data_IF_580594884637
#
_entry.id   IF_580594884637
#
_cell.length_a   1.000
_cell.length_b   1.000
_cell.length_c   1.000
_cell.angle_alpha   90.00
_cell.angle_beta   90.00
_cell.angle_gamma   90.00
#
_symmetry.space_group_name_H-M   'P 1'
#
loop_
_entity.id
_entity.type
_entity.pdbx_description
1 polymer ?
#
# COMPACT_ATOMS: atom_id res chain seq x y z
N UNK A 1 8.80 -13.36 7.08
CA UNK A 1 9.04 -12.09 6.87
C UNK A 1 7.55 -11.90 5.51
N UNK A 2 6.65 -11.28 6.73
CA UNK A 2 5.34 -10.97 5.72
C UNK A 2 5.41 -9.41 4.72
N UNK A 3 5.02 -9.72 3.65
CA UNK A 3 5.12 -8.56 2.77
C UNK A 3 3.36 -7.78 3.27
N UNK A 4 3.91 -7.12 3.93
CA UNK A 4 2.54 -6.45 4.35
C UNK A 4 3.19 -4.49 4.75
N UNK A 5 2.36 -3.78 5.13
CA UNK A 5 2.30 -3.03 5.89
C UNK A 5 1.91 -2.79 7.42
N UNK A 6 2.62 -2.65 8.26
CA UNK A 6 2.20 -2.22 9.99
C UNK A 6 2.17 -0.76 10.04
N UNK A 7 1.04 -1.14 10.24
CA UNK A 7 0.54 0.64 11.29
C UNK A 7 0.21 0.93 12.79
N UNK A 8 0.17 1.15 13.52
CA UNK A 8 -0.01 1.59 14.81
C UNK A 8 -1.08 2.64 15.02
N UNK A 9 -2.52 2.40 14.84
CA UNK A 9 -3.36 3.23 15.23
C UNK A 9 -3.84 2.76 16.73
N UNK A 10 -4.57 3.79 17.92
CA UNK A 10 -4.41 3.66 18.86
C UNK A 10 -3.44 2.52 19.91
N UNK A 11 -2.76 2.39 19.75
CA UNK A 11 -2.16 1.39 20.53
C UNK A 11 -2.16 -0.18 19.72
N UNK A 12 -3.36 -0.74 18.47
CA UNK A 12 -3.61 -1.81 17.96
C UNK A 12 -2.31 -1.83 16.81
N UNK A 13 -1.87 -2.93 16.25
CA UNK A 13 -1.26 -3.21 14.77
C UNK A 13 -2.15 -3.66 14.43
N UNK A 14 -2.45 -2.80 12.99
CA UNK A 14 -3.29 -2.66 11.78
C UNK A 14 -2.43 -3.64 10.60
N UNK A 15 -2.66 -4.11 10.36
CA UNK A 15 -1.55 -4.99 8.83
C UNK A 15 -2.55 -4.79 7.84
N UNK A 16 -1.98 -4.42 7.11
CA UNK A 16 -2.32 -4.08 5.43
C UNK A 16 -1.10 -5.09 4.69
N UNK A 17 -2.19 -6.16 4.18
CA UNK A 17 -1.52 -7.10 3.24
C UNK A 17 -1.64 -6.70 1.94
N UNK A 18 -0.21 -7.15 1.53
CA UNK A 18 -0.04 -6.40 -0.04
C UNK A 18 -0.11 -8.28 -0.84
N UNK A 19 -1.25 -8.22 -1.43
CA UNK A 19 -0.99 -9.95 -2.19
C UNK A 19 -0.33 -9.79 -3.09
N UNK A 20 0.38 -10.97 -3.78
CA UNK A 20 0.82 -10.82 -4.72
C UNK A 20 1.18 -10.30 -5.88
N UNK A 21 2.50 -9.93 -6.03
CA UNK A 21 3.65 -10.29 -6.31
C UNK A 21 4.59 -10.33 -4.80
N UNK A 22 5.03 -11.34 -4.25
CA UNK A 22 6.05 -11.24 -3.57
C UNK A 22 7.13 -10.27 -3.18
N UNK A 23 7.49 -9.62 -1.90
CA UNK A 23 8.59 -8.23 -1.92
C UNK A 23 8.09 -6.91 -1.82
N UNK A 24 7.27 -7.16 -1.37
CA UNK A 24 6.52 -5.79 -0.54
C UNK A 24 7.61 -4.90 0.30
N UNK A 25 8.13 -4.17 -0.10
CA UNK A 25 8.74 -3.08 1.00
C UNK A 25 8.63 -1.59 0.96
N UNK A 26 8.04 -1.38 1.68
CA UNK A 26 7.49 0.01 2.07
C UNK A 26 8.50 0.42 2.84
N UNK A 27 9.43 1.82 2.36
CA UNK A 27 10.16 2.58 3.06
C UNK A 27 9.56 4.01 3.56
N UNK A 28 8.23 4.39 2.88
CA UNK A 28 7.40 5.45 2.77
C UNK A 28 6.23 5.64 2.23
N UNK A 29 5.63 6.10 2.76
CA UNK A 29 3.79 6.45 2.65
C UNK A 29 3.53 7.87 2.72
N UNK A 30 2.82 8.12 1.92
CA UNK A 30 1.68 9.19 1.94
C UNK A 30 0.16 8.95 2.00
N UNK A 31 -0.47 10.17 2.50
CA UNK A 31 -2.01 9.70 2.45
C UNK A 31 -2.43 10.90 1.49
N UNK A 32 -2.87 10.55 0.24
CA UNK A 32 -3.45 11.60 -0.76
C UNK A 32 -5.00 11.33 -0.69
N UNK A 33 -5.35 12.45 -1.32
CA UNK A 33 -6.94 13.13 -1.48
C UNK A 33 -7.12 13.17 -3.05
N UNK A 34 -6.80 12.08 -3.83
CA UNK A 34 -7.57 11.98 -4.95
C UNK A 34 -8.51 12.79 -5.77
N UNK A 35 -9.73 12.52 -4.85
CA UNK A 35 -11.08 13.35 -5.24
C UNK A 35 -11.65 13.69 -4.35
N UNK A 36 -11.49 15.74 -3.88
CA UNK A 36 -12.09 15.95 -3.08
C UNK A 36 -13.84 15.70 -2.64
N UNK A 37 -14.46 15.52 -3.90
CA UNK A 37 -16.10 15.29 -3.87
C UNK A 37 -16.02 13.73 -3.53
N UNK A 38 -15.52 12.74 -4.06
CA UNK A 38 -15.79 11.51 -3.91
C UNK A 38 -15.90 10.83 -2.17
N UNK A 39 -15.69 12.14 -1.60
CA UNK A 39 -15.78 11.10 -0.04
C UNK A 39 -14.43 10.54 0.62
N UNK A 40 -14.81 9.27 1.50
CA UNK A 40 -13.69 8.75 1.62
C UNK A 40 -13.30 8.20 0.60
N UNK A 41 -13.45 7.50 -0.59
CA UNK A 41 -13.02 6.62 -1.91
C UNK A 41 -12.01 7.85 -2.53
N UNK A 42 -12.30 8.85 -2.10
CA UNK A 42 -11.11 9.91 -3.09
C UNK A 42 -9.96 10.06 -2.32
N UNK A 43 -9.75 9.17 -0.76
CA UNK A 43 -8.86 9.11 -0.09
C UNK A 43 -8.15 8.34 -0.24
N UNK A 44 -7.11 7.72 -0.03
CA UNK A 44 -5.82 6.33 -0.06
C UNK A 44 -4.95 7.07 0.28
N UNK A 45 -4.23 5.79 1.35
CA UNK A 45 -2.84 5.66 1.00
C UNK A 45 -1.94 4.78 0.43
N UNK A 46 -1.03 5.82 -0.40
CA UNK A 46 -0.37 5.05 -1.31
C UNK A 46 1.33 4.99 -0.71
N UNK A 47 1.67 3.51 -0.90
CA UNK A 47 2.77 3.13 -0.81
C UNK A 47 3.78 2.37 -1.57
N UNK A 48 5.40 3.37 -1.37
CA UNK A 48 6.02 2.98 -2.36
C UNK A 48 6.54 1.80 -2.36
N UNK A 49 6.79 0.51 -3.70
CA UNK A 49 7.47 -0.38 -3.25
C UNK A 49 8.69 -0.27 -3.92
N UNK A 50 9.49 -0.26 -2.45
CA UNK A 50 10.79 0.71 -2.45
C UNK A 50 11.78 -0.36 -1.85
N UNK A 51 12.10 -1.92 -2.48
CA UNK A 51 13.09 -2.36 -3.09
C UNK A 51 13.90 -1.83 -4.15
N UNK A 52 15.43 -1.94 -3.45
CA UNK A 52 16.18 -1.23 -5.08
C UNK A 52 16.77 -2.43 -6.03
N UNK A 53 16.23 -3.58 -5.85
CA UNK A 53 16.58 -4.36 -6.87
C UNK A 53 15.43 -5.32 -7.17
N UNK A 54 14.67 -4.52 -8.18
CA UNK A 54 13.45 -4.40 -8.83
C UNK A 54 12.85 -5.53 -9.71
N UNK A 55 14.42 -5.91 -10.50
CA UNK A 55 14.96 -7.41 -11.19
C UNK A 55 14.75 -8.51 -10.40
N UNK A 56 14.85 -8.50 -9.07
CA UNK A 56 15.36 -9.55 -7.98
C UNK A 56 13.22 -10.10 -7.99
N UNK A 57 12.45 -9.20 -8.02
CA UNK A 57 11.06 -9.78 -7.89
C UNK A 57 10.44 -10.70 -8.82
N UNK A 58 9.41 -10.56 -8.77
CA UNK A 58 8.99 -11.68 -9.86
C UNK A 58 8.69 -11.05 -11.06
N UNK A 59 9.25 -11.46 -12.50
CA UNK A 59 8.68 -10.53 -13.87
C UNK A 59 10.57 -10.05 -14.00
N UNK A 60 11.51 -10.66 -13.43
CA UNK A 60 12.95 -10.49 -13.45
C UNK A 60 13.19 -8.64 -14.23
N UNK A 61 13.62 -8.46 -15.17
CA UNK A 61 14.77 -7.59 -15.86
C UNK A 61 13.59 -5.96 -16.31
N UNK A 62 12.71 -6.68 -16.67
CA UNK A 62 11.75 -5.70 -16.95
C UNK A 62 10.56 -5.10 -16.18
N UNK A 63 11.12 -5.37 -14.63
CA UNK A 63 9.89 -4.80 -13.65
C UNK A 63 10.82 -3.68 -13.43
N UNK A 64 9.62 -2.57 -13.18
CA UNK A 64 9.50 -1.55 -13.02
C UNK A 64 9.05 -0.78 -11.55
N UNK A 65 9.35 0.15 -10.70
CA UNK A 65 8.82 0.56 -9.47
C UNK A 65 7.85 0.88 -9.74
N UNK A 66 6.85 0.27 -8.50
CA UNK A 66 5.33 0.37 -8.76
C UNK A 66 5.05 1.05 -7.42
N UNK A 67 3.70 1.33 -7.28
CA UNK A 67 3.26 2.12 -6.20
C UNK A 67 1.96 1.36 -5.69
N UNK A 68 1.93 0.95 -4.61
CA UNK A 68 0.42 0.28 -4.16
C UNK A 68 -0.32 1.50 -3.52
N UNK A 69 -1.76 1.55 -4.14
CA UNK A 69 -3.23 2.12 -3.43
C UNK A 69 -3.71 1.85 -2.45
N UNK A 70 -3.82 1.80 -1.02
CA UNK A 70 -4.82 1.35 -0.22
C UNK A 70 -5.52 2.40 0.14
N UNK A 71 -7.36 1.40 0.07
CA UNK A 71 -8.17 2.21 -0.16
C UNK A 71 -8.87 1.65 1.38
N UNK A 72 -8.96 2.73 2.14
CA UNK A 72 -9.00 2.28 3.72
C UNK A 72 -10.63 2.98 3.68
N UNK A 73 -11.29 2.20 4.17
CA UNK A 73 -13.00 2.51 4.25
C UNK A 73 -13.19 2.52 6.02
N UNK A 74 -13.74 3.87 6.11
CA UNK A 74 -14.12 4.27 7.69
C UNK A 74 -14.99 2.93 7.86
N UNK A 75 -15.69 2.31 7.64
CA UNK A 75 -16.68 0.65 8.45
C UNK A 75 -16.54 -0.05 6.81
N UNK A 76 -16.95 -1.21 7.19
CA UNK A 76 -16.80 -2.26 6.34
C UNK A 76 -18.35 -2.29 5.21
N UNK A 77 -19.33 -1.24 5.53
CA UNK A 77 -20.27 -1.44 4.88
C UNK A 77 -20.29 0.18 3.94
N UNK A 78 -19.15 0.73 4.25
CA UNK A 78 -19.52 1.76 3.20
C UNK A 78 -19.22 1.78 1.89
N UNK A 79 -20.12 2.29 1.14
CA UNK A 79 -20.30 2.23 -0.35
C UNK A 79 -20.22 3.34 -0.88
#
# INVERSE_FOLDING_TARGET
MSDAYFALVDGKWVTLRVPYPMGFYAKWSEGRIDDPNAGWKGRSLWGTYSTRTVFHVEGGKENRPRVVKFQLRPDPLAN
#
